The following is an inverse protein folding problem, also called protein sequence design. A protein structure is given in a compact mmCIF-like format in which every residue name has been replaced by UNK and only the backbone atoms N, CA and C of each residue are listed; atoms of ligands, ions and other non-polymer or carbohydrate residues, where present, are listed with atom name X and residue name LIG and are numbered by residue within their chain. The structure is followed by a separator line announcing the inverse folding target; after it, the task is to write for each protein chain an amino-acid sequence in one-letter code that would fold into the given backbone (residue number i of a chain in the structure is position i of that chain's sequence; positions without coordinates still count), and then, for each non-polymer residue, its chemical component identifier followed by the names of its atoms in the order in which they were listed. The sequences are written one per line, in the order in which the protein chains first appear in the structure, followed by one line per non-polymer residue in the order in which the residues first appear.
data_IF_911130660738
#
_entry.id   IF_911130660738
#
_cell.length_a   1.000
_cell.length_b   1.000
_cell.length_c   1.000
_cell.angle_alpha   90.00
_cell.angle_beta   90.00
_cell.angle_gamma   90.00
#
_symmetry.space_group_name_H-M   'P 1'
#
loop_
_entity.id
_entity.type
_entity.pdbx_description
1 polymer ?
#
# COMPACT_ATOMS: atom_id res chain seq x y z
N UNK A 1 -12.88 0.40 3.07
CA UNK A 1 -11.61 0.06 2.04
C UNK A 1 -11.61 0.94 0.16
N UNK A 2 -12.28 1.71 -0.05
CA UNK A 2 -12.35 2.16 -1.29
C UNK A 2 -12.50 3.81 -1.37
N UNK A 3 -12.31 4.46 -0.11
CA UNK A 3 -12.56 5.56 0.49
C UNK A 3 -14.16 6.17 -0.16
N UNK A 4 -14.22 7.35 0.45
CA UNK A 4 -15.71 7.95 0.10
C UNK A 4 -15.52 8.98 -0.66
N UNK A 5 -14.51 9.09 -1.63
CA UNK A 5 -14.47 10.36 -2.46
C UNK A 5 -14.77 10.04 -3.83
N UNK A 6 -14.72 10.87 -4.77
CA UNK A 6 -14.88 11.11 -6.39
C UNK A 6 -13.67 9.66 -7.22
N UNK A 7 -12.45 9.90 -6.34
CA UNK A 7 -11.65 9.20 -7.23
C UNK A 7 -11.41 7.81 -6.57
N UNK A 8 -11.93 6.71 -7.06
CA UNK A 8 -11.48 5.18 -6.07
C UNK A 8 -10.08 4.95 -5.49
N UNK A 9 -9.78 5.02 -4.77
CA UNK A 9 -8.55 4.83 -4.00
C UNK A 9 -8.01 3.68 -4.68
N UNK A 10 -8.69 2.76 -4.71
CA UNK A 10 -7.85 1.71 -5.79
C UNK A 10 -8.08 1.91 -7.27
N UNK A 11 -7.78 2.79 -7.92
CA UNK A 11 -7.28 3.55 -9.13
C UNK A 11 -6.34 3.85 -8.94
N UNK A 12 -6.08 4.46 -7.75
CA UNK A 12 -4.20 5.13 -7.15
C UNK A 12 -3.73 4.08 -7.26
N UNK A 13 -4.37 2.76 -6.30
CA UNK A 13 -3.08 1.91 -6.39
C UNK A 13 -3.06 0.66 -7.60
N UNK A 14 -3.80 0.92 -8.39
CA UNK A 14 -3.60 0.52 -10.12
C UNK A 14 -2.82 1.25 -10.95
N UNK A 15 -2.65 2.77 -10.35
CA UNK A 15 -1.61 3.81 -11.12
C UNK A 15 -0.19 3.20 -10.71
N UNK A 16 -0.01 3.04 -9.08
CA UNK A 16 1.24 3.00 -8.35
C UNK A 16 1.86 1.75 -9.08
N UNK A 17 0.97 0.35 -9.15
CA UNK A 17 1.48 -0.51 -9.67
C UNK A 17 2.11 -1.24 -11.17
N UNK A 18 1.49 0.26 -11.50
CA UNK A 18 2.06 -0.13 -12.83
C UNK A 18 2.90 0.51 -13.26
N UNK A 19 3.63 1.61 -12.33
CA UNK A 19 4.78 2.17 -12.23
C UNK A 19 4.03 4.11 -13.09
N UNK A 20 2.64 4.22 -13.33
CA UNK A 20 2.35 5.44 -13.71
C UNK A 20 2.70 6.84 -12.92
N UNK A 21 3.81 7.08 -12.10
CA UNK A 21 3.42 7.96 -10.70
C UNK A 21 3.05 9.29 -11.10
N UNK A 22 3.47 9.57 -12.47
CA UNK A 22 2.71 11.32 -12.77
C UNK A 22 1.09 11.06 -12.38
N UNK A 23 0.40 10.13 -13.03
CA UNK A 23 -0.66 9.97 -12.83
C UNK A 23 -1.28 10.00 -11.71
N UNK A 24 -0.90 8.81 -10.93
CA UNK A 24 -0.84 8.86 -9.60
C UNK A 24 -1.18 9.85 -8.82
N UNK A 25 0.13 10.78 -9.07
CA UNK A 25 0.06 11.88 -8.33
C UNK A 25 -0.89 12.90 -8.43
N UNK A 26 -1.42 13.28 -9.74
CA UNK A 26 -2.37 14.10 -10.03
C UNK A 26 -3.78 12.85 -9.81
N UNK A 27 -4.06 11.96 -9.48
CA UNK A 27 -4.95 11.64 -9.26
C UNK A 27 -5.16 12.13 -7.09
N UNK A 28 -4.02 11.77 -6.30
CA UNK A 28 -3.86 12.77 -5.23
C UNK A 28 -4.34 13.88 -5.37
N UNK A 29 -3.86 14.91 -5.80
CA UNK A 29 -3.96 16.14 -5.94
C UNK A 29 -4.99 16.90 -6.67
N UNK A 30 -5.49 16.12 -7.40
CA UNK A 30 -6.85 16.34 -8.30
C UNK A 30 -7.83 17.07 -7.46
N UNK A 31 -8.70 18.26 -8.34
CA UNK A 31 -10.30 18.11 -7.28
C UNK A 31 -10.87 16.96 -6.84
N UNK A 32 -11.40 16.62 -5.63
CA UNK A 32 -12.58 15.68 -5.63
C UNK A 32 -13.67 16.15 -5.13
N UNK A 33 -14.39 15.72 -6.00
CA UNK A 33 -16.10 15.47 -5.86
C UNK A 33 -16.20 14.76 -4.26
N UNK A 34 -16.33 15.08 -2.89
CA UNK A 34 -16.47 14.29 -2.20
C UNK A 34 -17.81 14.25 -1.24
N UNK A 35 -18.22 12.99 -1.55
CA UNK A 35 -19.68 12.74 -0.85
C UNK A 35 -19.88 12.28 0.48
N UNK A 36 -20.10 13.11 1.22
CA UNK A 36 -19.84 12.76 2.85
C UNK A 36 -20.92 14.05 3.00
N UNK A 37 -21.35 13.53 4.08
CA UNK A 37 -22.97 14.04 5.09
C UNK A 37 -22.42 15.76 5.32
N UNK A 38 -24.11 16.07 5.80
CA UNK A 38 -24.37 17.93 5.81
C UNK A 38 -23.40 18.61 6.67
N UNK A 39 -23.12 17.51 7.93
CA UNK A 39 -22.33 18.83 9.21
C UNK A 39 -20.71 19.21 8.88
N UNK A 40 -20.03 18.73 7.80
CA UNK A 40 -18.75 18.92 7.25
C UNK A 40 -18.22 19.90 5.76
N UNK A 41 -19.56 20.27 5.48
CA UNK A 41 -19.59 21.69 4.23
C UNK A 41 -18.78 22.22 4.01
N UNK A 42 -18.39 22.77 4.94
CA UNK A 42 -17.83 24.14 4.86
C UNK A 42 -16.38 23.75 4.52
N UNK A 43 -15.81 23.16 5.24
CA UNK A 43 -14.72 22.35 5.14
C UNK A 43 -14.18 22.15 3.91
N UNK A 44 -15.05 21.09 3.59
CA UNK A 44 -14.56 20.39 2.25
C UNK A 44 -14.48 21.64 1.08
N UNK A 45 -15.63 22.59 0.77
CA UNK A 45 -15.16 22.99 0.08
C UNK A 45 -14.26 24.40 0.21
N UNK A 46 -13.21 24.52 1.43
CA UNK A 46 -12.60 25.18 1.55
C UNK A 46 -11.21 23.84 0.45
N UNK A 47 -11.05 22.90 0.98
CA UNK A 47 -9.95 21.76 0.17
C UNK A 47 -10.64 21.91 -1.07
N UNK A 48 -11.43 21.97 -1.91
CA UNK A 48 -11.53 21.89 -3.15
C UNK A 48 -11.17 23.19 -3.81
N UNK A 49 -11.42 24.07 -3.05
CA UNK A 49 -11.22 25.36 -3.53
C UNK A 49 -9.57 25.36 -3.97
N UNK A 50 -8.98 24.59 -2.87
CA UNK A 50 -7.20 25.09 -2.66
C UNK A 50 -6.93 24.28 -3.59
N UNK A 51 -7.16 23.14 -3.85
CA UNK A 51 -7.05 22.25 -5.08
C UNK A 51 -7.04 22.64 -6.59
N UNK A 52 -8.25 23.31 -6.82
CA UNK A 52 -9.00 23.98 -7.92
C UNK A 52 -7.79 24.89 -8.26
N UNK A 53 -7.39 26.08 -6.72
CA UNK A 53 -6.50 27.27 -7.35
C UNK A 53 -5.14 26.61 -7.69
N UNK A 54 -4.95 25.16 -6.67
CA UNK A 54 -3.42 24.66 -7.55
C UNK A 54 -3.14 23.94 -8.83
N UNK A 55 -4.59 23.37 -9.10
CA UNK A 55 -4.55 23.40 -10.65
C UNK A 55 -4.66 24.37 -11.63
N UNK A 56 -4.97 25.42 -11.79
CA UNK A 56 -5.24 26.55 -12.39
C UNK A 56 -3.75 27.39 -12.35
N UNK A 57 -3.38 27.80 -10.84
CA UNK A 57 -2.13 28.42 -10.75
C UNK A 57 -0.49 27.90 -10.59
N UNK A 58 -0.83 26.49 -10.48
CA UNK A 58 0.85 26.05 -10.06
C UNK A 58 1.48 26.30 -9.05
N UNK A 59 0.72 27.25 -8.52
CA UNK A 59 1.65 27.63 -7.06
C UNK A 59 1.41 26.47 -6.02
N UNK A 60 2.44 26.11 -5.72
CA UNK A 60 2.81 25.39 -4.64
C UNK A 60 3.02 25.59 -3.48
N UNK A 61 3.97 26.89 -3.38
CA UNK A 61 3.62 27.99 -2.09
C UNK A 61 2.29 28.33 -1.66
N UNK A 62 1.94 28.95 -2.41
CA UNK A 62 0.57 29.09 -2.06
C UNK A 62 -0.74 28.00 -1.81
N UNK A 63 -0.42 27.07 -2.15
CA UNK A 63 -1.13 26.10 -2.15
C UNK A 63 -0.97 25.42 -0.78
N UNK A 64 0.70 25.11 -0.30
CA UNK A 64 1.26 24.41 0.96
C UNK A 64 0.90 25.47 2.17
N UNK A 65 0.53 26.66 1.80
CA UNK A 65 -0.22 27.73 3.42
C UNK A 65 -1.28 27.25 3.05
N UNK A 66 -2.38 27.25 2.58
CA UNK A 66 -3.98 27.01 2.77
C UNK A 66 -4.44 25.32 2.75
N UNK A 67 -3.68 24.05 2.36
CA UNK A 67 -3.66 23.26 2.54
C UNK A 67 -3.44 22.46 4.49
N UNK A 68 -4.72 22.44 4.65
CA UNK A 68 -5.50 21.71 6.62
C UNK A 68 -4.11 20.71 6.99
N UNK A 69 -3.97 20.62 7.93
CA UNK A 69 -2.92 20.02 8.62
C UNK A 69 -2.68 18.15 7.97
N UNK A 70 -4.23 17.86 8.07
CA UNK A 70 -4.55 16.73 7.83
C UNK A 70 -4.69 15.68 6.47
N UNK A 71 -4.27 16.51 5.59
CA UNK A 71 -3.66 16.13 4.38
C UNK A 71 -2.28 15.96 4.11
N UNK A 72 -2.32 14.94 4.56
CA UNK A 72 -0.47 14.88 4.46
C UNK A 72 0.02 13.76 3.31
N UNK A 73 -0.81 13.34 2.13
CA UNK A 73 -0.18 12.92 1.02
C UNK A 73 0.14 13.89 0.31
N UNK A 74 -0.90 15.32 0.36
CA UNK A 74 -1.04 16.14 -0.68
C UNK A 74 0.34 16.76 -0.30
N UNK A 75 0.23 17.60 0.82
CA UNK A 75 1.18 18.30 1.87
C UNK A 75 2.72 17.43 1.50
N UNK A 76 3.27 16.16 1.61
CA UNK A 76 4.65 15.63 1.26
C UNK A 76 4.62 15.57 -0.20
N UNK A 77 3.83 15.47 -1.10
CA UNK A 77 4.11 15.59 -2.62
C UNK A 77 4.39 16.97 -3.00
N UNK A 78 3.78 17.65 -2.36
CA UNK A 78 3.85 19.34 -3.08
C UNK A 78 4.97 19.62 -2.41
N UNK A 79 5.73 19.49 -1.18
CA UNK A 79 6.36 19.68 -0.90
C UNK A 79 8.26 18.95 -1.27
N UNK A 80 8.40 17.84 -1.99
CA UNK A 80 9.37 17.23 -2.75
C UNK A 80 8.99 18.18 -4.30
N UNK A 81 7.85 18.43 -4.32
CA UNK A 81 7.69 18.57 -6.43
C UNK A 81 8.21 20.29 -5.80
N UNK A 82 8.34 20.88 -4.72
CA UNK A 82 9.30 21.97 -4.95
C UNK A 82 10.53 21.91 -4.85
N UNK A 83 10.84 20.22 -4.29
CA UNK A 83 12.38 20.59 -4.35
C UNK A 83 13.02 19.81 -5.26
N UNK A 84 12.07 19.08 -6.43
CA UNK A 84 12.22 18.52 -7.44
C UNK A 84 11.24 18.50 -8.20
N UNK A 85 10.87 19.69 -9.19
CA UNK A 85 10.48 19.30 -10.10
C UNK A 85 10.36 18.26 -10.81
N UNK A 86 8.93 17.55 -11.16
CA UNK A 86 9.04 16.74 -12.17
C UNK A 86 9.37 15.12 -12.18
N UNK A 87 10.08 14.93 -10.55
CA UNK A 87 10.51 13.91 -9.88
C UNK A 87 9.46 13.22 -9.20
N UNK A 88 8.23 12.60 -9.71
CA UNK A 88 6.95 12.15 -9.04
C UNK A 88 7.02 10.97 -8.17
N UNK A 89 8.26 9.79 -8.97
CA UNK A 89 8.79 8.81 -8.10
C UNK A 89 9.04 9.25 -6.76
N UNK A 90 9.82 10.61 -6.27
CA UNK A 90 10.30 10.73 -5.26
C UNK A 90 9.53 11.29 -4.64
N UNK A 91 8.47 12.15 -4.98
CA UNK A 91 6.78 13.01 -4.53
C UNK A 91 5.82 11.55 -4.09
N UNK A 92 5.94 10.40 -4.37
CA UNK A 92 5.02 9.29 -3.84
C UNK A 92 6.01 8.80 -3.03
N UNK A 93 7.10 8.44 -2.64
CA UNK A 93 7.94 7.91 -1.72
C UNK A 93 8.19 9.21 -0.47
N UNK A 94 8.08 10.44 -0.55
CA UNK A 94 7.74 10.99 -0.06
C UNK A 94 6.48 11.16 0.83
N UNK A 95 5.42 10.36 0.60
CA UNK A 95 4.16 10.14 0.89
C UNK A 95 4.23 8.71 2.51
N UNK A 96 3.95 9.10 3.10
CA UNK A 96 4.54 7.81 4.42
C UNK A 96 3.85 6.41 3.63
N UNK A 97 4.46 5.66 4.52
CA UNK A 97 4.39 3.74 4.10
C UNK A 97 2.79 3.39 3.86
N UNK A 98 2.27 3.60 5.36
CA UNK A 98 1.06 3.16 5.74
C UNK A 98 -0.13 4.11 4.42
N UNK A 99 0.05 5.10 4.17
CA UNK A 99 -0.87 5.75 2.94
C UNK A 99 -0.69 5.22 1.50
N UNK A 100 0.63 5.00 1.27
CA UNK A 100 0.98 4.53 0.40
C UNK A 100 0.59 2.95 -0.13
N UNK A 101 0.80 1.78 1.46
CA UNK A 101 0.55 0.53 1.22
C UNK A 101 -1.36 0.77 1.18
N UNK A 102 -1.94 1.69 1.89
CA UNK A 102 -3.46 1.88 1.35
C UNK A 102 -3.82 2.01 0.24
N UNK A 103 -3.27 2.74 -0.27
CA UNK A 103 -3.53 2.71 -1.82
C UNK A 103 -3.10 0.96 -2.42
N UNK A 104 -1.93 0.74 -2.55
CA UNK A 104 -1.92 -1.12 -3.12
C UNK A 104 -3.22 -1.95 -2.34
N UNK A 105 -3.48 -1.86 -1.18
CA UNK A 105 -4.29 -3.09 -0.72
C UNK A 105 -5.61 -2.59 -1.05
N UNK A 106 -6.13 -1.31 -1.11
CA UNK A 106 -7.06 -1.03 -1.98
C UNK A 106 -7.51 -1.41 -3.17
N UNK A 107 -6.33 -1.51 -4.32
CA UNK A 107 -6.66 -2.58 -5.53
C UNK A 107 -6.04 -3.82 -5.66
N UNK A 108 -5.82 -4.33 -4.56
CA UNK A 108 -6.04 -5.58 -4.01
C UNK A 108 -7.24 -6.57 -3.82
N UNK A 109 -7.67 -5.48 -2.79
CA UNK A 109 -9.30 -5.98 -2.79
C UNK A 109 -10.12 -5.71 -3.67
N UNK A 110 -10.26 -4.91 -4.57
CA UNK A 110 -10.81 -4.86 -5.63
C UNK A 110 -10.76 -5.81 -6.23
N UNK A 111 -9.64 -6.31 -6.57
CA UNK A 111 -9.34 -7.52 -7.40
C UNK A 111 -9.92 -8.72 -7.00
N UNK A 112 -9.69 -8.71 -5.24
CA UNK A 112 -10.49 -9.77 -4.96
C UNK A 112 -12.18 -10.00 -4.69
N UNK A 113 -12.19 -8.96 -4.48
CA UNK A 113 -13.77 -8.91 -4.49
C UNK A 113 -14.62 -9.01 -6.07
N UNK A 114 -13.64 -8.71 -6.68
CA UNK A 114 -14.41 -9.10 -8.63
C UNK A 114 -13.65 -10.43 -8.49
N UNK A 115 -13.05 -11.10 -8.41
CA UNK A 115 -12.76 -12.48 -7.81
C UNK A 115 -13.55 -13.37 -7.44
N UNK A 116 -13.87 -12.95 -6.34
CA UNK A 116 -15.15 -13.30 -5.24
C UNK A 116 -16.59 -13.55 -5.80
N UNK A 117 -16.64 -12.48 -6.50
CA UNK A 117 -17.84 -12.20 -6.93
C UNK A 117 -18.40 -12.86 -8.34
N UNK A 118 -17.45 -13.32 -8.95
CA UNK A 118 -17.56 -14.36 -9.77
C UNK A 118 -17.53 -15.58 -9.69
N UNK A 119 -16.90 -16.23 -8.92
CA UNK A 119 -16.83 -17.26 -7.60
C UNK A 119 -18.37 -17.64 -7.71
N UNK A 120 -18.54 -16.62 -7.01
CA UNK A 120 -19.77 -17.18 -6.54
C UNK A 120 -20.72 -17.12 -7.58
N UNK A 121 -20.91 -15.99 -8.64
CA UNK A 121 -21.76 -16.58 -9.60
C UNK A 121 -21.73 -17.52 -10.45
N UNK A 122 -21.27 -18.18 -10.63
CA UNK A 122 -20.73 -18.82 -11.39
C UNK A 122 -20.80 -20.85 -10.63
N UNK A 123 -20.17 -20.60 -9.13
CA UNK A 123 -20.47 -21.94 -8.51
C UNK A 123 -21.42 -21.87 -7.20
N UNK A 124 -21.98 -20.79 -7.23
CA UNK A 124 -22.58 -21.15 -5.86
C UNK A 124 -21.53 -20.62 -4.60
N UNK A 125 -22.23 -20.71 -3.47
CA UNK A 125 -21.51 -20.61 -1.86
C UNK A 125 -21.33 -21.81 -1.35
N UNK A 126 -22.29 -23.15 -1.67
CA UNK A 126 -22.82 -24.19 -1.20
C UNK A 126 -22.09 -25.01 -1.40
N UNK A 127 -21.11 -25.11 -1.85
CA UNK A 127 -20.03 -26.15 -2.16
C UNK A 127 -18.60 -25.59 -2.62
N UNK A 128 -17.51 -27.03 -2.84
CA UNK A 128 -16.02 -26.15 -3.05
C UNK A 128 -16.14 -26.81 -4.48
N UNK A 129 -15.26 -26.35 -5.06
CA UNK A 129 -15.28 -26.92 -6.61
C UNK A 129 -13.86 -27.33 -6.75
N UNK A 130 -13.45 -28.29 -7.24
CA UNK A 130 -12.01 -29.04 -7.93
C UNK A 130 -11.43 -27.53 -8.70
N UNK A 131 -10.40 -27.04 -7.75
CA UNK A 131 -9.45 -26.06 -8.44
C UNK A 131 -9.46 -24.81 -7.49
N UNK A 132 -10.48 -24.74 -6.43
CA UNK A 132 -10.74 -24.22 -5.32
C UNK A 132 -9.29 -23.78 -4.18
N UNK A 133 -9.07 -22.90 -4.54
CA UNK A 133 -7.98 -23.24 -2.87
C UNK A 133 -8.65 -23.33 -1.34
N UNK A 134 -8.10 -24.05 -0.36
CA UNK A 134 -8.47 -24.09 1.02
C UNK A 134 -7.70 -24.03 1.53
N UNK A 135 -7.33 -23.01 2.70
CA UNK A 135 -7.04 -23.03 3.82
C UNK A 135 -6.55 -24.43 4.59
N UNK A 136 -5.74 -24.85 4.77
CA UNK A 136 -5.54 -25.94 5.80
C UNK A 136 -4.75 -25.84 7.13
N UNK A 137 -5.06 -25.26 8.14
CA UNK A 137 -4.41 -25.42 9.84
C UNK A 137 -3.67 -26.80 9.55
N UNK A 138 -2.29 -26.25 10.64
CA UNK A 138 -1.77 -27.78 10.55
C UNK A 138 -2.43 -28.39 11.49
N UNK A 139 -3.40 -28.07 12.16
CA UNK A 139 -4.29 -29.05 13.19
C UNK A 139 -5.23 -29.91 12.05
N UNK A 140 -5.58 -28.84 10.85
CA UNK A 140 -6.62 -29.87 10.04
C UNK A 140 -6.32 -31.03 8.92
N UNK A 141 -5.13 -30.64 8.77
CA UNK A 141 -4.35 -31.99 8.11
C UNK A 141 -4.04 -33.07 8.89
N UNK A 142 -4.11 -33.03 9.61
CA UNK A 142 -4.02 -34.76 10.15
C UNK A 142 -5.16 -35.81 10.39
N UNK A 143 -6.27 -34.73 9.39
CA UNK A 143 -7.35 -35.53 9.16
C UNK A 143 -7.53 -36.54 8.16
N UNK A 144 -6.55 -35.76 6.90
CA UNK A 144 -6.67 -35.95 5.53
C UNK A 144 -5.77 -37.32 5.00
N UNK A 145 -5.34 -37.54 5.84
CA UNK A 145 -4.13 -38.33 5.34
C UNK A 145 -4.33 -39.92 5.25
N UNK A 146 -5.63 -40.38 4.94
CA UNK A 146 -6.50 -41.41 4.35
C UNK A 146 -7.16 -41.26 3.24
N UNK A 147 -6.69 -40.63 2.30
CA UNK A 147 -6.87 -41.53 1.27
C UNK A 147 -5.87 -41.84 0.03
N UNK A 148 -5.53 -42.96 -0.18
CA UNK A 148 -4.43 -43.28 -0.98
C UNK A 148 -4.51 -43.21 -2.29
N UNK A 149 -3.49 -42.42 -2.71
CA UNK A 149 -3.27 -42.33 -4.17
C UNK A 149 -1.75 -42.22 -4.54
N UNK A 150 -0.60 -43.46 -5.10
CA UNK A 150 0.81 -43.20 -5.19
C UNK A 150 0.53 -42.75 -6.61
N UNK A 151 1.66 -41.98 -7.08
CA UNK A 151 2.35 -41.16 -7.99
C UNK A 151 2.33 -39.64 -7.64
N UNK A 152 3.19 -38.74 -7.21
CA UNK A 152 3.66 -37.63 -7.63
C UNK A 152 4.85 -37.48 -7.31
N UNK A 153 6.21 -37.29 -8.30
CA UNK A 153 7.39 -36.84 -7.82
C UNK A 153 7.29 -35.39 -7.62
N UNK A 154 7.86 -35.17 -6.36
CA UNK A 154 8.34 -33.84 -5.68
C UNK A 154 9.37 -33.44 -6.29
N UNK A 155 9.37 -32.23 -7.30
CA UNK A 155 10.25 -30.80 -7.70
C UNK A 155 9.94 -30.08 -6.36
N UNK A 156 11.25 -30.16 -5.57
CA UNK A 156 11.85 -29.41 -4.42
C UNK A 156 11.93 -27.90 -5.21
N UNK A 157 11.27 -27.08 -4.45
CA UNK A 157 11.54 -25.16 -4.48
C UNK A 157 12.31 -25.05 -3.27
N UNK A 158 13.49 -25.06 -3.52
CA UNK A 158 14.51 -24.59 -1.73
C UNK A 158 14.37 -22.79 -2.03
N UNK A 159 13.37 -22.06 -0.78
CA UNK A 159 13.42 -21.54 -0.74
C UNK A 159 13.73 -21.48 1.11
N UNK A 160 15.05 -21.04 1.79
CA UNK A 160 15.63 -20.55 2.51
C UNK A 160 15.44 -19.48 3.17
N UNK A 161 14.19 -18.79 3.77
CA UNK A 161 14.54 -17.62 4.27
C UNK A 161 14.51 -18.44 5.92
N UNK A 162 16.23 -18.31 6.36
CA UNK A 162 16.59 -18.48 7.62
C UNK A 162 16.81 -16.92 8.69
N UNK A 163 15.21 -16.97 9.13
CA UNK A 163 15.42 -15.74 10.57
C UNK A 163 15.37 -16.28 11.93
N UNK A 164 16.72 -16.32 12.66
CA UNK A 164 16.69 -16.81 13.99
C UNK A 164 18.33 -15.88 14.11
N UNK A 165 17.64 -14.28 14.51
CA UNK A 165 17.48 -14.07 16.44
C UNK A 165 18.95 -14.07 17.44
N UNK A 166 19.40 -12.95 17.28
CA UNK A 166 20.30 -12.55 18.67
C UNK A 166 20.48 -13.11 19.81
N UNK A 167 21.21 -13.89 20.29
CA UNK A 167 21.65 -14.24 21.96
C UNK A 167 23.22 -13.86 22.27
N UNK A 168 22.72 -12.59 23.05
CA UNK A 168 24.33 -12.26 23.66
C UNK A 168 24.69 -12.78 24.80
N UNK A 169 25.95 -13.34 24.97
CA UNK A 169 26.98 -13.66 26.01
C UNK A 169 28.25 -13.40 25.70
N UNK A 170 28.70 -12.91 27.12
CA UNK A 170 30.12 -12.35 27.29
C UNK A 170 30.97 -13.26 27.91
N UNK A 171 32.36 -13.26 27.44
CA UNK A 171 33.26 -13.40 28.47
C UNK A 171 34.55 -13.15 28.04
N UNK A 172 35.34 -11.62 28.55
CA UNK A 172 37.19 -11.36 28.67
C UNK A 172 38.29 -11.76 28.10
N UNK A 173 38.61 -10.71 27.68
CA UNK A 173 40.18 -9.96 28.18
C UNK A 173 41.00 -10.71 27.09
N UNK A 174 41.98 -9.98 27.02
CA UNK A 174 43.48 -9.54 26.74
C UNK A 174 44.40 -8.21 26.30
N UNK A 175 44.83 -7.86 26.69
CA UNK A 175 45.42 -6.54 26.97
C UNK A 175 46.64 -6.38 25.37
N UNK A 176 46.29 -5.36 25.28
CA UNK A 176 47.38 -5.04 23.86
C UNK A 176 47.77 -3.34 24.05
N UNK A 177 48.10 -2.48 24.61
CA UNK A 177 48.53 -1.01 24.60
C UNK A 177 49.73 -0.92 23.37
N UNK A 178 49.61 0.13 22.34
CA UNK A 178 50.29 0.81 21.70
C UNK A 178 50.11 1.90 21.41
N UNK A 179 50.82 2.69 22.20
CA UNK A 179 50.81 4.52 21.81
C UNK A 179 51.64 4.83 21.04
N UNK A 180 51.25 5.53 20.62
CA UNK A 180 51.89 7.04 19.86
C UNK A 180 52.93 7.50 18.82
N UNK A 181 52.65 8.72 18.74
CA UNK A 181 53.38 9.64 17.68
C UNK A 181 52.98 9.89 16.42
N UNK A 182 52.52 11.36 16.23
CA UNK A 182 52.92 12.45 16.37
C UNK A 182 52.09 13.47 16.27
#
# INVERSE_FOLDING_TARGET
RFGTGSVPTHLIGAKLLRGEWKEAVSMILDPKDVFFDITFWTQKDDIRRIREYYKESGDIDGTLRQLPRFLVAEKAILQCLKKSPGNYLQAMKAVPRTLRMMYVHSYQSYLWNHATSMRVQKYGTDQVVLGDLVYCNEESCNEVKQVDDSEFEELECNDSSENNHLHEADAHASEGNCTSVK
#
